data_IF_192235823532
#
_entry.id   IF_192235823532
#
_cell.length_a   1.000
_cell.length_b   1.000
_cell.length_c   1.000
_cell.angle_alpha   90.00
_cell.angle_beta   90.00
_cell.angle_gamma   90.00
#
_symmetry.space_group_name_H-M   'P 1'
#
loop_
_entity.id
_entity.type
_entity.pdbx_description
1 polymer ?
#
# COMPACT_ATOMS: atom_id res chain seq x y z
N UNK A 1 -7.37 -10.33 -1.30
CA UNK A 1 -7.11 -9.50 -2.24
C UNK A 1 -5.79 -8.37 -1.71
N UNK A 2 -4.65 -8.53 -2.26
CA UNK A 2 -3.42 -7.48 -1.99
C UNK A 2 -3.88 -6.25 -2.64
N UNK A 3 -3.63 -5.18 -1.78
CA UNK A 3 -3.77 -3.83 -1.95
C UNK A 3 -2.66 -3.43 -1.71
N UNK A 4 -1.98 -2.40 -2.65
CA UNK A 4 -0.85 -1.51 -2.45
C UNK A 4 -1.64 -0.08 -1.68
N UNK A 5 -0.94 0.78 -0.92
CA UNK A 5 -1.83 1.86 -0.60
C UNK A 5 -0.63 2.71 -0.44
N UNK A 6 -0.39 3.65 -0.83
CA UNK A 6 0.49 4.79 -1.35
C UNK A 6 -0.02 6.22 -0.82
N UNK A 7 0.80 6.65 0.00
CA UNK A 7 0.20 8.10 1.17
C UNK A 7 1.29 8.58 1.81
N UNK A 8 0.79 9.83 1.85
CA UNK A 8 2.14 10.44 2.63
C UNK A 8 1.26 10.50 4.05
N UNK A 9 0.47 10.37 4.30
CA UNK A 9 -0.31 9.73 5.59
C UNK A 9 0.48 8.79 6.20
N UNK A 10 1.00 7.86 5.77
CA UNK A 10 1.94 6.77 6.02
C UNK A 10 2.96 7.24 6.63
N UNK A 11 3.89 8.39 6.29
CA UNK A 11 5.08 9.32 7.17
C UNK A 11 5.29 9.25 8.53
N UNK A 12 4.28 9.57 9.04
CA UNK A 12 4.34 9.42 10.55
C UNK A 12 4.19 8.00 11.32
N UNK A 13 4.46 6.97 10.32
CA UNK A 13 3.61 5.61 11.15
C UNK A 13 4.32 4.77 10.74
N UNK A 14 4.85 4.38 12.03
CA UNK A 14 5.71 3.01 11.81
C UNK A 14 5.05 2.04 10.89
N UNK A 15 6.46 1.13 9.83
CA UNK A 15 5.50 0.46 8.87
C UNK A 15 4.40 -0.79 9.47
N UNK A 16 5.14 -1.34 10.12
CA UNK A 16 4.03 -2.17 10.83
C UNK A 16 2.91 -2.01 11.80
N UNK A 17 2.86 -0.96 11.75
CA UNK A 17 1.28 -0.64 12.16
C UNK A 17 0.51 0.40 11.26
N UNK A 18 0.84 0.33 9.87
CA UNK A 18 -0.05 1.36 8.55
C UNK A 18 -1.02 0.14 8.44
N UNK A 19 -0.91 -1.31 8.37
CA UNK A 19 -2.05 -2.08 8.18
C UNK A 19 -3.29 -2.35 8.64
N UNK A 20 -2.22 -2.29 10.19
CA UNK A 20 -3.86 -2.36 11.59
C UNK A 20 -4.55 -0.73 11.41
N UNK A 21 -3.51 0.06 11.32
CA UNK A 21 -4.21 1.54 11.31
C UNK A 21 -5.50 1.46 10.32
N UNK A 22 -4.80 0.83 9.11
CA UNK A 22 -6.01 1.01 7.75
C UNK A 22 -7.37 0.09 8.19
N UNK A 23 -6.84 -1.03 8.46
CA UNK A 23 -7.76 -1.89 8.93
C UNK A 23 -8.91 -2.03 10.63
N UNK A 24 -8.49 -1.03 11.11
CA UNK A 24 -9.64 -0.56 12.15
C UNK A 24 -9.75 0.76 12.17
N UNK A 25 -9.72 1.58 10.52
CA UNK A 25 -10.40 2.64 10.23
C UNK A 25 -11.48 2.58 9.01
N UNK A 26 -11.00 1.43 8.66
CA UNK A 26 -11.46 1.52 6.84
C UNK A 26 -12.34 0.37 6.66
N UNK A 27 -13.86 -0.28 6.73
CA UNK A 27 -14.42 -1.46 6.82
C UNK A 27 -14.48 -1.81 5.63
N UNK A 28 -14.09 -3.32 5.75
CA UNK A 28 -14.16 -4.50 4.55
C UNK A 28 -15.07 -5.65 4.37
N UNK A 29 -15.78 -5.69 3.59
CA UNK A 29 -16.45 -7.21 3.20
C UNK A 29 -15.74 -8.60 2.48
N UNK A 30 -14.54 -8.24 2.37
CA UNK A 30 -13.62 -9.24 2.21
C UNK A 30 -12.60 -9.42 2.64
N UNK A 31 -11.50 -10.37 2.63
CA UNK A 31 -10.24 -10.29 3.46
C UNK A 31 -9.64 -9.48 2.17
N UNK A 32 -8.76 -8.21 3.34
CA UNK A 32 -7.73 -7.87 1.75
C UNK A 32 -6.36 -7.55 3.02
N UNK A 33 -5.65 -7.57 2.16
CA UNK A 33 -4.05 -7.41 2.93
C UNK A 33 -3.35 -6.53 2.15
N UNK A 34 -2.93 -5.56 3.32
CA UNK A 34 -2.51 -4.40 3.10
C UNK A 34 -1.20 -4.11 2.96
N UNK A 35 -0.23 -3.36 1.92
CA UNK A 35 1.00 -2.82 2.16
C UNK A 35 0.88 -1.44 1.75
N UNK A 36 1.17 -0.52 2.90
CA UNK A 36 1.18 0.53 3.09
C UNK A 36 2.53 1.48 3.07
N UNK A 37 2.70 2.26 2.02
CA UNK A 37 4.03 2.63 1.74
C UNK A 37 3.54 3.95 1.09
N UNK A 38 4.74 4.77 1.67
CA UNK A 38 5.18 6.22 1.24
C UNK A 38 5.32 6.61 -0.12
N UNK A 39 5.46 7.78 -0.54
CA UNK A 39 4.99 7.98 -2.07
C UNK A 39 7.07 7.70 -2.39
N UNK A 40 7.92 8.09 -1.59
CA UNK A 40 9.14 8.36 -1.35
C UNK A 40 9.25 6.63 -1.27
N UNK A 41 9.17 5.73 -0.77
CA UNK A 41 9.26 4.21 -0.44
C UNK A 41 8.92 3.57 -1.71
N UNK A 42 7.50 3.94 -1.88
CA UNK A 42 6.95 3.61 -3.36
C UNK A 42 8.10 3.62 -4.95
N UNK A 43 8.55 4.62 -4.39
CA UNK A 43 8.99 5.05 -6.10
C UNK A 43 10.48 4.20 -6.03
N UNK A 44 10.88 4.03 -4.72
CA UNK A 44 12.03 3.04 -4.48
C UNK A 44 12.10 1.80 -4.92
N UNK A 45 11.03 1.34 -4.23
CA UNK A 45 10.57 -0.24 -4.39
C UNK A 45 10.01 -0.36 -6.04
N UNK A 46 9.72 0.28 -6.79
CA UNK A 46 8.98 0.30 -8.02
C UNK A 46 10.57 0.18 -8.87
N UNK A 47 11.69 0.50 -8.31
CA UNK A 47 13.05 0.07 -9.18
C UNK A 47 12.99 -1.26 -8.78
N UNK A 48 12.92 -1.74 -7.37
CA UNK A 48 13.86 -2.88 -7.02
C UNK A 48 13.05 -3.90 -6.82
N UNK A 49 11.67 -3.95 -6.64
CA UNK A 49 10.75 -4.77 -6.17
C UNK A 49 10.32 -5.54 -7.29
N UNK A 50 10.30 -6.86 -7.36
CA UNK A 50 9.26 -7.44 -8.53
C UNK A 50 8.04 -7.52 -8.00
N UNK A 51 7.79 -7.78 -6.76
CA UNK A 51 6.31 -7.52 -6.64
C UNK A 51 5.56 -6.59 -6.57
N UNK A 52 6.27 -4.99 -6.91
CA UNK A 52 5.75 -3.93 -6.69
C UNK A 52 5.67 -3.71 -8.18
N UNK A 53 6.62 -4.45 -8.96
CA UNK A 53 6.93 -4.07 -10.80
C UNK A 53 5.56 -5.15 -11.79
N UNK A 54 4.94 -5.77 -10.51
CA UNK A 54 4.43 -7.37 -11.43
C UNK A 54 2.69 -6.45 -10.80
N UNK A 55 2.47 -5.90 -9.80
CA UNK A 55 1.32 -5.01 -9.57
C UNK A 55 1.29 -3.85 -10.05
N UNK A 56 2.50 -3.34 -10.72
CA UNK A 56 2.48 -1.81 -11.41
C UNK A 56 1.92 -2.36 -13.30
N UNK A 57 2.11 -3.72 -13.40
CA UNK A 57 1.46 -4.53 -14.73
C UNK A 57 0.10 -4.76 -14.95
N UNK A 58 -0.16 -4.63 -13.74
CA UNK A 58 -1.83 -4.97 -13.63
C UNK A 58 -2.68 -3.83 -13.39
N UNK A 59 -4.05 -4.54 -12.98
CA UNK A 59 -5.17 -3.48 -13.07
C UNK A 59 -4.60 -1.95 -11.79
N UNK A 60 -4.40 -1.08 -11.97
CA UNK A 60 -3.87 0.14 -11.07
C UNK A 60 -5.02 1.01 -11.29
N UNK A 61 -5.77 1.15 -9.74
CA UNK A 61 -6.12 1.79 -9.47
C UNK A 61 -6.10 3.31 -8.35
N UNK A 62 -6.13 4.49 -8.77
CA UNK A 62 -5.51 5.94 -8.43
C UNK A 62 -6.81 6.34 -8.16
N UNK A 63 -7.07 6.44 -6.60
CA UNK A 63 -8.02 7.32 -6.17
C UNK A 63 -7.14 8.34 -5.65
N UNK A 64 -7.59 9.77 -5.65
CA UNK A 64 -7.19 11.03 -5.70
C UNK A 64 -7.94 12.02 -4.78
#
# INVERSE_FOLDING_TARGET
MDVILVSEYFSSIPFISRMTDVLLNVPFRIHVDYICYTPEEFSRLSETSAIVKEALEGPVIALV
#
